data_IF_758654448769
#
_entry.id   IF_758654448769
#
_cell.length_a   1.000
_cell.length_b   1.000
_cell.length_c   1.000
_cell.angle_alpha   90.00
_cell.angle_beta   90.00
_cell.angle_gamma   90.00
#
_symmetry.space_group_name_H-M   'P 1'
#
loop_
_entity.id
_entity.type
_entity.pdbx_description
1 polymer ?
#
# COMPACT_ATOMS: atom_id res chain seq x y z
N UNK A 1 -15.12 4.18 -5.84
CA UNK A 1 -13.82 4.02 -5.58
C UNK A 1 -13.23 5.65 -6.09
N UNK A 2 -12.86 6.53 -5.17
CA UNK A 2 -12.38 7.95 -5.33
C UNK A 2 -10.60 7.48 -4.46
N UNK A 3 -9.77 7.65 -5.76
CA UNK A 3 -8.28 8.25 -5.22
C UNK A 3 -8.41 9.65 -5.58
N UNK A 4 -7.96 10.19 -4.06
CA UNK A 4 -8.10 11.44 -3.77
C UNK A 4 -6.07 11.29 -3.89
N UNK A 5 -5.94 12.37 -4.14
CA UNK A 5 -4.03 13.08 -4.21
C UNK A 5 -4.51 14.51 -3.72
N UNK A 6 -3.77 15.45 -2.67
CA UNK A 6 -3.72 16.33 -1.82
C UNK A 6 -2.35 17.25 -2.76
N UNK A 7 -2.30 18.40 -2.60
CA UNK A 7 -1.64 19.35 -3.19
C UNK A 7 -0.33 19.65 -1.69
N UNK A 8 0.96 19.00 -1.85
CA UNK A 8 1.48 19.64 -0.89
C UNK A 8 1.39 19.05 0.43
N UNK A 9 0.21 18.09 1.00
CA UNK A 9 -0.38 17.43 1.80
C UNK A 9 0.55 17.71 3.06
N UNK A 10 2.01 17.50 3.17
CA UNK A 10 2.69 17.48 4.46
C UNK A 10 2.43 19.60 4.99
N UNK A 11 2.82 19.86 3.93
CA UNK A 11 2.96 21.39 3.53
C UNK A 11 1.94 22.26 4.10
N UNK A 12 0.67 21.51 4.25
CA UNK A 12 -0.59 22.54 4.34
C UNK A 12 -0.66 22.23 5.93
N UNK A 13 -0.20 21.09 6.58
CA UNK A 13 -0.82 21.07 7.94
C UNK A 13 -0.35 22.36 8.88
N UNK A 14 -1.81 22.79 9.56
CA UNK A 14 -1.90 24.15 10.28
C UNK A 14 -1.57 23.21 11.58
N UNK A 15 -0.13 24.18 12.37
CA UNK A 15 -0.02 23.26 13.75
C UNK A 15 -0.98 23.71 14.65
N UNK A 16 -1.52 24.84 14.55
CA UNK A 16 -2.51 24.92 15.53
C UNK A 16 -4.13 24.06 15.95
N UNK A 17 -4.25 23.40 14.71
CA UNK A 17 -5.66 22.62 14.29
C UNK A 17 -4.63 21.06 15.16
N UNK A 18 -3.48 20.86 14.64
CA UNK A 18 -2.73 19.72 15.19
C UNK A 18 -2.83 19.53 16.39
N UNK A 19 -2.44 20.91 17.50
CA UNK A 19 -2.33 20.65 18.65
C UNK A 19 -3.66 20.80 19.11
N UNK A 20 -4.89 21.00 18.64
CA UNK A 20 -6.32 20.93 19.04
C UNK A 20 -6.30 19.13 18.99
N UNK A 21 -6.38 18.69 17.94
CA UNK A 21 -6.31 17.26 17.41
C UNK A 21 -5.81 16.20 18.58
N UNK A 22 -4.14 16.84 18.98
CA UNK A 22 -3.49 15.70 19.88
C UNK A 22 -4.20 16.15 21.31
N UNK A 23 -4.61 17.45 21.60
CA UNK A 23 -5.11 17.48 22.53
C UNK A 23 -6.30 16.70 23.37
N UNK A 24 -7.24 16.74 22.23
CA UNK A 24 -8.66 15.80 21.94
C UNK A 24 -8.47 14.28 22.57
N UNK A 25 -7.36 14.00 21.72
CA UNK A 25 -6.26 12.50 21.96
C UNK A 25 -5.62 12.03 22.94
N UNK A 26 -5.80 13.28 24.32
CA UNK A 26 -5.31 13.04 25.56
C UNK A 26 -3.85 13.11 25.53
N UNK A 27 -3.29 13.72 24.39
CA UNK A 27 -1.59 14.50 24.76
C UNK A 27 -1.51 15.20 25.44
N UNK A 28 -0.71 15.24 26.39
CA UNK A 28 -0.15 16.29 27.48
C UNK A 28 0.13 17.65 27.05
N UNK A 29 -0.22 18.64 27.41
CA UNK A 29 -0.39 19.78 27.39
C UNK A 29 1.28 20.26 27.04
N UNK A 30 2.44 19.74 27.89
CA UNK A 30 3.35 19.65 27.31
C UNK A 30 4.20 19.46 26.26
N UNK A 31 3.85 17.93 26.40
CA UNK A 31 4.08 17.38 24.23
C UNK A 31 3.66 18.10 23.54
N UNK A 32 2.16 18.91 23.62
CA UNK A 32 1.58 19.41 22.75
C UNK A 32 2.59 20.84 22.62
N UNK A 33 2.64 21.64 23.57
CA UNK A 33 3.55 23.15 23.41
C UNK A 33 5.04 22.71 22.41
N UNK A 34 5.68 21.71 23.13
CA UNK A 34 6.96 21.15 22.52
C UNK A 34 6.39 20.98 20.99
N UNK A 35 5.69 20.18 20.57
CA UNK A 35 5.65 19.97 19.20
C UNK A 35 5.35 21.19 18.56
N UNK A 36 4.55 22.29 19.16
CA UNK A 36 4.03 23.91 18.54
C UNK A 36 5.20 24.27 18.41
N UNK A 37 6.12 24.58 19.32
CA UNK A 37 7.79 25.23 18.76
C UNK A 37 8.13 24.70 18.09
N UNK A 38 8.30 23.42 18.18
CA UNK A 38 9.06 22.72 16.91
C UNK A 38 8.65 22.87 15.65
N UNK A 39 6.98 23.40 15.45
CA UNK A 39 6.10 23.19 14.18
C UNK A 39 6.58 24.97 13.72
N UNK A 40 6.72 25.83 14.52
CA UNK A 40 6.59 27.22 14.38
C UNK A 40 7.87 28.23 14.22
N UNK A 41 8.15 29.21 13.67
CA UNK A 41 8.77 29.95 13.92
C UNK A 41 10.30 29.03 12.86
N UNK A 42 9.69 28.38 12.14
CA UNK A 42 11.07 27.30 11.87
C UNK A 42 11.64 27.84 10.41
N UNK A 43 13.08 28.86 10.64
CA UNK A 43 13.66 29.38 9.66
C UNK A 43 14.47 28.04 8.55
N UNK A 44 14.33 28.56 7.30
CA UNK A 44 14.93 27.58 6.46
C UNK A 44 15.65 28.58 4.92
N UNK A 45 16.74 27.85 4.66
CA UNK A 45 17.11 28.64 3.76
C UNK A 45 18.09 27.45 2.98
N UNK A 46 18.02 27.37 1.85
CA UNK A 46 18.54 26.12 0.50
C UNK A 46 20.35 26.55 0.60
N UNK A 47 21.35 25.80 1.18
CA UNK A 47 22.69 25.79 0.50
C UNK A 47 22.52 25.25 -0.56
N UNK A 48 23.56 25.56 -1.81
CA UNK A 48 23.98 25.04 -2.65
C UNK A 48 25.65 25.12 -3.09
N UNK A 49 26.70 24.50 -2.57
CA UNK A 49 27.71 24.67 -2.29
C UNK A 49 28.26 25.34 -1.23
N UNK A 50 28.69 27.03 -2.06
CA UNK A 50 29.29 28.03 -1.02
C UNK A 50 27.97 28.86 -0.90
N UNK A 51 26.67 28.60 -1.20
CA UNK A 51 26.09 29.60 -1.79
C UNK A 51 24.81 29.35 -0.93
N UNK A 52 24.40 30.06 -0.21
CA UNK A 52 23.37 29.84 0.53
C UNK A 52 21.36 31.10 0.37
N UNK A 53 20.73 31.24 0.31
CA UNK A 53 19.57 31.89 -0.22
C UNK A 53 19.36 32.60 1.23
N UNK A 54 18.55 33.54 1.22
CA UNK A 54 18.21 34.36 2.24
C UNK A 54 17.07 33.45 3.16
N UNK A 55 17.28 33.57 4.47
CA UNK A 55 16.01 32.69 5.26
C UNK A 55 15.09 33.33 5.26
N UNK A 56 13.90 31.93 4.90
CA UNK A 56 12.19 32.40 5.14
C UNK A 56 11.95 31.52 6.32
N UNK A 57 10.74 31.98 7.09
CA UNK A 57 10.61 31.52 8.33
C UNK A 57 9.24 30.51 8.08
N UNK A 58 8.87 29.16 7.78
CA UNK A 58 7.85 28.81 8.42
C UNK A 58 6.76 28.51 9.34
N UNK A 59 5.64 28.81 9.51
CA UNK A 59 4.57 28.60 10.11
C UNK A 59 3.97 27.23 9.88
N UNK A 60 3.77 26.73 9.14
CA UNK A 60 2.92 25.78 8.30
C UNK A 60 3.28 24.79 8.08
N UNK A 61 2.85 23.58 7.84
CA UNK A 61 3.47 22.41 7.44
C UNK A 61 4.22 21.62 9.01
N UNK A 62 4.43 20.30 8.14
CA UNK A 62 5.31 19.27 9.31
C UNK A 62 6.53 18.74 8.20
N UNK A 63 7.37 18.88 8.83
CA UNK A 63 8.90 18.92 7.87
C UNK A 63 9.15 18.20 6.91
N UNK A 64 9.38 17.92 5.76
CA UNK A 64 9.31 16.38 4.94
C UNK A 64 11.06 16.09 4.89
N UNK A 65 11.24 14.77 5.38
CA UNK A 65 12.49 14.40 5.76
C UNK A 65 12.61 14.41 7.33
N UNK A 66 11.92 14.59 8.30
CA UNK A 66 12.10 14.64 9.64
C UNK A 66 11.25 12.95 10.10
N UNK A 67 11.22 12.65 11.36
CA UNK A 67 11.31 11.14 11.39
C UNK A 67 9.60 11.36 12.15
N UNK A 68 9.70 12.24 12.60
CA UNK A 68 8.16 13.02 13.42
C UNK A 68 7.07 12.92 12.29
N UNK A 69 7.21 13.59 11.02
CA UNK A 69 6.53 13.94 10.56
C UNK A 69 5.32 12.98 9.70
N UNK A 70 5.54 12.37 9.59
CA UNK A 70 4.82 10.92 9.15
C UNK A 70 3.70 11.09 10.57
N UNK A 71 4.00 10.10 11.27
CA UNK A 71 3.50 9.88 12.69
C UNK A 71 2.72 11.83 12.50
N UNK A 72 2.89 12.65 12.64
CA UNK A 72 2.07 14.24 12.91
C UNK A 72 1.13 14.12 11.91
N UNK A 73 1.38 14.04 10.66
CA UNK A 73 0.66 13.76 9.62
C UNK A 73 -0.69 13.16 9.78
N UNK A 74 0.07 11.41 10.26
CA UNK A 74 -1.17 10.34 10.40
C UNK A 74 -2.18 10.75 11.61
N UNK A 75 -2.36 11.67 13.00
CA UNK A 75 -2.60 11.86 13.61
C UNK A 75 -3.25 13.54 13.58
N UNK A 76 -2.70 13.61 12.91
CA UNK A 76 -3.67 15.35 12.27
C UNK A 76 -5.06 14.68 11.11
N UNK A 77 -4.77 13.71 10.41
CA UNK A 77 -5.80 12.93 9.74
C UNK A 77 -6.12 12.24 10.25
N UNK A 78 -6.35 11.80 11.53
CA UNK A 78 -6.98 10.76 12.81
C UNK A 78 -8.44 10.79 12.17
N UNK A 79 -9.28 11.94 12.45
CA UNK A 79 -10.64 12.31 12.68
C UNK A 79 -11.07 12.12 11.11
N UNK A 80 -10.27 11.78 9.90
CA UNK A 80 -10.97 11.49 8.62
C UNK A 80 -11.36 10.40 8.69
N UNK A 81 -12.84 9.86 8.97
CA UNK A 81 -13.38 8.84 8.94
C UNK A 81 -14.98 8.53 8.40
N UNK A 82 -15.10 7.73 7.59
CA UNK A 82 -17.01 7.55 6.90
C UNK A 82 -17.87 7.96 7.38
N UNK A 83 -18.89 9.03 7.26
CA UNK A 83 -19.82 8.96 7.62
C UNK A 83 -21.11 8.28 7.47
N UNK A 84 -20.85 7.45 6.12
CA UNK A 84 -21.90 6.67 6.13
C UNK A 84 -21.13 4.89 6.22
N UNK A 85 -22.08 3.81 7.05
CA UNK A 85 -21.34 2.69 7.07
C UNK A 85 -21.16 1.72 5.61
N UNK A 86 -21.94 1.90 4.83
CA UNK A 86 -21.52 1.81 3.23
C UNK A 86 -20.29 1.72 2.57
N UNK A 87 -19.85 2.83 3.60
CA UNK A 87 -18.59 3.86 2.52
C UNK A 87 -17.23 3.47 3.57
N UNK A 88 -16.09 3.18 2.98
CA UNK A 88 -14.61 3.27 3.70
C UNK A 88 -13.53 4.26 3.57
N UNK A 89 -13.04 4.88 4.40
CA UNK A 89 -11.71 5.47 3.90
C UNK A 89 -10.51 5.25 4.18
N UNK A 90 -10.01 4.66 2.92
CA UNK A 90 -8.48 3.73 3.59
C UNK A 90 -7.35 4.63 3.28
N UNK A 91 -6.69 4.98 4.27
CA UNK A 91 -5.37 5.84 4.23
C UNK A 91 -4.03 5.36 4.66
N UNK A 92 -3.12 6.07 3.46
CA UNK A 92 -1.82 5.56 4.16
C UNK A 92 -0.93 7.06 3.27
N UNK A 93 -0.48 7.62 4.63
CA UNK A 93 0.09 8.79 4.31
C UNK A 93 -0.63 10.16 3.73
N UNK A 94 -0.32 10.39 2.62
CA UNK A 94 -0.73 11.53 1.85
C UNK A 94 -2.13 10.52 0.90
N UNK A 95 -1.95 9.36 1.02
CA UNK A 95 -2.96 8.88 -0.70
C UNK A 95 -3.92 8.39 0.56
N UNK A 96 -5.09 9.23 -0.01
CA UNK A 96 -6.67 8.59 0.43
C UNK A 96 -7.40 8.10 -0.23
N UNK A 97 -8.52 6.96 -0.11
CA UNK A 97 -9.30 6.56 -1.18
C UNK A 97 -10.48 6.26 -0.76
N UNK A 98 -11.36 6.67 -0.87
CA UNK A 98 -12.88 6.59 -0.83
C UNK A 98 -13.69 5.03 -1.38
N UNK A 99 -14.11 4.27 -0.60
CA UNK A 99 -14.99 3.75 -1.09
C UNK A 99 -16.02 3.35 -1.04
N UNK A 100 -16.92 3.44 -1.75
CA UNK A 100 -18.56 3.20 -1.48
C UNK A 100 -19.27 1.96 -2.05
N UNK A 101 -20.06 1.64 -1.40
CA UNK A 101 -20.86 0.52 -2.29
C UNK A 101 -22.11 1.07 -3.06
N UNK A 102 -21.99 0.80 -4.41
CA UNK A 102 -23.12 1.00 -5.17
C UNK A 102 -24.04 0.10 -5.22
N UNK A 103 -25.23 0.28 -4.49
CA UNK A 103 -26.59 -0.70 -5.07
C UNK A 103 -27.46 -0.48 -5.86
N UNK A 104 -27.99 -1.46 -6.64
CA UNK A 104 -29.44 -0.55 -7.26
C UNK A 104 -29.18 0.37 -7.59
N UNK A 105 -28.29 0.88 -8.37
CA UNK A 105 -27.61 2.02 -9.02
C UNK A 105 -27.96 3.19 -8.06
N UNK A 106 -27.89 2.90 -7.38
CA UNK A 106 -28.01 4.60 -5.90
C UNK A 106 -26.69 4.52 -6.04
N UNK A 107 -26.04 5.25 -5.71
CA UNK A 107 -24.29 6.14 -5.12
C UNK A 107 -24.59 7.35 -4.57
N UNK A 108 -25.96 7.59 -3.71
CA UNK A 108 -26.16 9.17 -2.85
C UNK A 108 -25.15 8.69 -2.02
N UNK A 109 -24.93 7.85 -1.16
CA UNK A 109 -24.45 7.37 -0.02
C UNK A 109 -22.64 8.18 -0.48
N UNK A 110 -22.26 7.44 -1.76
CA UNK A 110 -20.84 7.07 -1.77
C UNK A 110 -20.86 8.83 -2.46
N UNK A 111 -21.67 9.44 -2.99
CA UNK A 111 -22.04 11.31 -3.17
C UNK A 111 -21.70 12.02 -1.54
N UNK A 112 -22.47 11.81 -1.05
CA UNK A 112 -22.40 13.04 -0.07
C UNK A 112 -20.82 12.25 0.84
N UNK A 113 -20.58 11.53 0.75
CA UNK A 113 -19.35 11.06 1.80
C UNK A 113 -17.86 11.69 0.48
N UNK A 114 -18.10 11.81 -0.28
CA UNK A 114 -16.97 13.12 -1.36
C UNK A 114 -17.51 14.14 -0.91
N UNK A 115 -18.61 14.79 -0.83
CA UNK A 115 -18.75 15.97 -0.61
C UNK A 115 -18.09 16.12 0.47
N UNK A 116 -18.60 15.40 2.07
CA UNK A 116 -18.37 15.26 3.34
C UNK A 116 -16.64 15.50 3.27
N UNK A 117 -16.20 14.18 2.60
CA UNK A 117 -15.02 14.70 2.77
C UNK A 117 -14.46 16.15 2.11
N UNK A 118 -14.71 16.58 0.36
CA UNK A 118 -14.10 17.97 0.58
C UNK A 118 -14.75 18.90 1.17
N UNK A 119 -15.32 19.17 2.03
CA UNK A 119 -15.37 20.40 3.17
C UNK A 119 -14.73 19.91 4.42
N UNK A 120 -14.38 18.44 4.86
CA UNK A 120 -13.59 17.98 6.05
C UNK A 120 -11.95 18.74 5.57
N UNK A 121 -11.64 18.06 4.50
CA UNK A 121 -10.27 18.49 3.57
C UNK A 121 -9.95 20.21 4.07
N UNK A 122 -11.29 21.08 3.10
CA UNK A 122 -10.61 22.63 3.42
C UNK A 122 -10.90 23.01 4.59
N UNK A 123 -11.69 22.51 5.51
CA UNK A 123 -11.48 22.41 7.20
C UNK A 123 -10.49 22.42 7.61
N UNK A 124 -9.90 21.48 7.58
CA UNK A 124 -8.74 21.18 7.82
C UNK A 124 -7.18 21.66 7.04
N UNK A 125 -7.44 22.61 6.20
CA UNK A 125 -6.25 23.15 5.51
C UNK A 125 -5.55 22.66 4.03
N UNK A 126 -6.15 21.31 3.73
CA UNK A 126 -6.07 19.98 2.82
C UNK A 126 -6.53 20.49 1.79
N UNK A 127 -5.38 20.66 0.55
CA UNK A 127 -6.15 21.35 -0.86
C UNK A 127 -5.88 19.44 -1.80
N UNK A 128 -7.33 19.61 -2.08
CA UNK A 128 -7.70 19.00 -2.86
C UNK A 128 -6.81 18.65 -4.45
N UNK A 129 -6.35 17.87 -5.20
CA UNK A 129 -6.13 17.73 -6.32
C UNK A 129 -6.58 17.78 -7.10
N UNK A 130 -7.84 17.54 -7.44
CA UNK A 130 -9.06 17.14 -8.41
C UNK A 130 -8.63 17.05 -10.09
N UNK A 131 -7.10 17.40 -10.36
CA UNK A 131 -6.73 16.76 -11.45
C UNK A 131 -6.01 15.58 -11.37
N UNK A 132 -5.23 15.32 -10.52
CA UNK A 132 -4.79 13.92 -9.81
C UNK A 132 -5.92 13.13 -8.86
N UNK A 133 -6.49 13.45 -8.61
CA UNK A 133 -8.01 12.43 -8.08
C UNK A 133 -8.36 11.72 -9.27
N UNK A 134 -8.85 10.45 -8.86
CA UNK A 134 -9.04 9.94 -10.36
C UNK A 134 -10.46 8.83 -9.62
N UNK A 135 -11.35 8.50 -10.09
CA UNK A 135 -12.46 8.09 -9.95
C UNK A 135 -12.59 6.83 -10.70
N UNK A 136 -12.49 5.31 -10.20
CA UNK A 136 -13.20 4.13 -10.67
C UNK A 136 -14.33 3.85 -10.01
N UNK A 137 -14.82 3.51 -11.45
CA UNK A 137 -16.56 2.48 -10.71
C UNK A 137 -15.84 1.00 -11.50
N UNK A 138 -16.43 0.16 -10.36
CA UNK A 138 -16.20 -1.43 -10.32
C UNK A 138 -17.74 -2.11 -10.37
N UNK A 139 -17.87 -2.39 -11.81
CA UNK A 139 -19.24 -2.88 -12.36
C UNK A 139 -19.25 -4.56 -12.33
N UNK A 140 -19.64 -5.24 -11.69
CA UNK A 140 -19.90 -6.81 -12.42
C UNK A 140 -21.31 -7.12 -12.78
N UNK A 141 -22.12 -6.46 -13.48
CA UNK A 141 -22.85 -6.73 -14.07
C UNK A 141 -22.65 -7.39 -15.17
N UNK A 142 -22.81 -7.87 -16.38
CA UNK A 142 -22.98 -8.57 -17.76
C UNK A 142 -23.73 -7.12 -18.23
N UNK A 143 -24.44 -6.80 -18.19
CA UNK A 143 -25.08 -5.38 -18.89
C UNK A 143 -25.13 -3.88 -18.25
N UNK A 144 -24.25 -3.19 -18.72
CA UNK A 144 -24.14 -1.95 -17.85
C UNK A 144 -25.53 -1.21 -18.03
N UNK A 145 -26.39 -1.02 -16.87
CA UNK A 145 -27.80 -0.47 -17.25
C UNK A 145 -28.07 1.22 -17.50
N UNK A 146 -26.78 1.47 -16.43
CA UNK A 146 -26.52 3.76 -16.81
C UNK A 146 -25.37 4.18 -16.68
N UNK A 147 -24.91 5.25 -17.43
CA UNK A 147 -23.81 5.64 -17.44
C UNK A 147 -23.89 6.18 -15.75
N UNK A 148 -23.07 6.42 -15.34
CA UNK A 148 -22.94 6.88 -13.72
C UNK A 148 -22.56 8.53 -14.14
N UNK A 149 -23.37 9.59 -13.61
CA UNK A 149 -22.78 11.04 -13.88
C UNK A 149 -21.73 11.47 -12.85
N UNK A 150 -20.76 11.85 -13.83
CA UNK A 150 -19.22 12.40 -13.44
C UNK A 150 -19.27 13.21 -11.81
N UNK A 151 -18.64 13.23 -11.12
CA UNK A 151 -18.38 13.61 -9.56
C UNK A 151 -17.47 15.53 -9.95
N UNK A 152 -17.90 15.95 -9.24
CA UNK A 152 -17.48 17.16 -9.16
C UNK A 152 -16.74 17.73 -7.44
N UNK A 153 -15.33 18.13 -7.87
CA UNK A 153 -14.93 18.61 -6.92
C UNK A 153 -14.68 20.10 -6.78
N UNK A 154 -15.13 21.21 -5.79
CA UNK A 154 -14.81 22.28 -5.88
C UNK A 154 -14.94 22.84 -7.41
N UNK A 155 -16.06 21.96 -8.46
CA UNK A 155 -16.50 22.57 -9.53
C UNK A 155 -15.86 22.29 -10.72
N UNK A 156 -15.07 21.33 -10.17
CA UNK A 156 -14.17 20.29 -11.17
C UNK A 156 -14.50 19.05 -11.49
N UNK A 157 -14.05 18.30 -12.74
CA UNK A 157 -14.91 16.90 -13.17
C UNK A 157 -13.75 16.41 -12.54
N UNK A 158 -13.93 15.51 -11.73
CA UNK A 158 -13.25 14.35 -11.22
C UNK A 158 -13.07 13.20 -12.43
N UNK A 159 -11.58 13.06 -13.10
CA UNK A 159 -11.42 12.36 -13.95
C UNK A 159 -11.68 10.27 -13.81
N UNK A 160 -12.56 10.00 -14.43
CA UNK A 160 -12.89 8.66 -14.00
C UNK A 160 -12.26 7.69 -14.95
N UNK A 161 -11.32 7.26 -15.12
CA UNK A 161 -10.48 6.08 -15.32
C UNK A 161 -10.89 4.73 -15.13
N UNK A 162 -10.64 3.96 -16.11
CA UNK A 162 -10.56 2.51 -16.53
C UNK A 162 -9.52 1.89 -16.02
N UNK A 163 -9.42 1.25 -14.68
CA UNK A 163 -8.42 0.63 -13.37
C UNK A 163 -8.65 -0.80 -14.57
N UNK A 164 -8.01 -0.74 -15.91
CA UNK A 164 -7.43 -2.37 -16.10
C UNK A 164 -6.60 -2.73 -16.00
N UNK A 165 -5.98 -2.51 -15.00
CA UNK A 165 -4.48 -3.23 -14.27
C UNK A 165 -5.06 -4.38 -13.41
N UNK A 166 -6.11 -4.11 -12.39
CA UNK A 166 -6.07 -4.79 -11.31
C UNK A 166 -6.95 -6.24 -11.74
N UNK A 167 -8.03 -6.00 -13.30
CA UNK A 167 -8.91 -7.18 -13.53
C UNK A 167 -8.64 -7.39 -14.77
N UNK A 168 -7.44 -7.13 -15.55
CA UNK A 168 -6.70 -7.50 -16.43
C UNK A 168 -6.87 -9.26 -16.55
N UNK A 169 -7.00 -9.62 -17.56
CA UNK A 169 -6.43 -11.91 -17.47
C UNK A 169 -5.32 -12.12 -17.05
N UNK A 170 -4.25 -10.94 -17.72
CA UNK A 170 -2.78 -11.33 -17.73
C UNK A 170 -2.34 -9.80 -16.69
N UNK A 171 -2.97 -9.37 -16.10
CA UNK A 171 -2.38 -8.82 -14.33
C UNK A 171 -0.80 -9.05 -14.24
N UNK A 172 -1.05 -10.22 -13.88
CA UNK A 172 -0.34 -11.06 -12.99
C UNK A 172 1.32 -11.50 -14.07
N UNK A 173 0.87 -11.81 -15.16
CA UNK A 173 1.68 -12.04 -16.05
C UNK A 173 2.59 -11.16 -16.76
N UNK A 174 1.43 -9.32 -16.65
CA UNK A 174 2.71 -8.31 -16.95
C UNK A 174 3.49 -7.99 -15.82
N UNK A 175 2.75 -7.70 -14.62
CA UNK A 175 3.72 -7.61 -13.92
C UNK A 175 4.83 -8.43 -13.36
N UNK A 176 4.84 -10.30 -13.74
CA UNK A 176 6.21 -10.76 -14.11
C UNK A 176 7.19 -10.71 -14.41
N UNK A 177 6.48 -10.30 -15.71
CA UNK A 177 7.45 -9.97 -16.85
C UNK A 177 8.41 -8.40 -16.77
N UNK A 178 7.82 -7.66 -16.12
CA UNK A 178 7.98 -6.17 -15.51
C UNK A 178 9.12 -6.33 -14.55
N UNK A 179 8.79 -7.35 -13.74
CA UNK A 179 9.92 -7.92 -12.55
C UNK A 179 11.03 -8.95 -12.77
N UNK A 180 10.60 -9.56 -13.56
CA UNK A 180 11.98 -10.44 -14.62
C UNK A 180 12.62 -9.47 -15.33
N UNK A 181 12.35 -8.67 -16.17
CA UNK A 181 13.19 -7.67 -17.03
C UNK A 181 13.99 -6.79 -15.95
N UNK A 182 13.07 -5.97 -14.94
CA UNK A 182 14.04 -5.28 -13.78
C UNK A 182 15.24 -6.56 -13.42
N UNK A 183 14.62 -7.55 -12.77
CA UNK A 183 16.06 -8.33 -12.16
C UNK A 183 16.94 -8.97 -13.48
N UNK A 184 16.90 -8.95 -15.15
CA UNK A 184 17.95 -9.40 -15.59
C UNK A 184 19.24 -8.17 -15.48
N UNK A 185 18.30 -6.71 -15.60
CA UNK A 185 19.08 -5.59 -15.47
C UNK A 185 20.29 -5.79 -14.64
N UNK A 186 19.59 -6.04 -12.82
CA UNK A 186 20.69 -6.64 -11.88
C UNK A 186 21.60 -7.77 -11.91
N UNK A 187 21.20 -8.80 -12.72
CA UNK A 187 21.83 -9.90 -13.07
C UNK A 187 23.16 -9.54 -13.70
N UNK A 188 23.43 -8.39 -14.24
CA UNK A 188 24.44 -7.63 -14.89
C UNK A 188 25.41 -8.12 -14.06
N UNK A 189 25.25 -6.65 -13.23
CA UNK A 189 26.17 -6.33 -12.10
C UNK A 189 26.31 -7.46 -11.04
N UNK A 190 25.37 -8.64 -10.84
CA UNK A 190 25.83 -9.91 -10.51
C UNK A 190 27.16 -10.82 -11.02
N UNK A 191 26.83 -11.17 -12.35
CA UNK A 191 27.74 -11.17 -13.27
C UNK A 191 29.32 -10.37 -13.16
N UNK A 192 29.15 -8.74 -13.22
CA UNK A 192 30.48 -8.61 -12.66
C UNK A 192 31.15 -8.36 -12.09
N UNK A 193 30.31 -8.54 -11.05
CA UNK A 193 31.05 -8.95 -9.52
C UNK A 193 31.73 -10.39 -9.13
N UNK A 194 31.08 -11.34 -10.14
CA UNK A 194 31.69 -12.75 -9.89
C UNK A 194 32.99 -12.90 -10.50
N UNK A 195 33.50 -11.32 -11.62
CA UNK A 195 34.56 -12.05 -12.61
C UNK A 195 35.77 -11.08 -11.76
N UNK A 196 35.05 -10.41 -11.26
CA UNK A 196 36.28 -9.62 -10.49
C UNK A 196 36.46 -10.59 -8.96
N UNK A 197 35.72 -12.14 -8.63
CA UNK A 197 36.24 -13.00 -8.08
C UNK A 197 35.81 -12.43 -6.23
N UNK A 198 34.70 -11.85 -6.27
CA UNK A 198 34.69 -11.94 -4.86
C UNK A 198 33.83 -12.90 -4.35
N UNK A 199 33.77 -12.74 -2.95
CA UNK A 199 33.60 -14.06 -2.01
C UNK A 199 31.75 -14.39 -2.16
N UNK A 200 31.72 -15.85 -2.37
CA UNK A 200 30.65 -16.05 -2.52
C UNK A 200 29.32 -15.31 -1.76
N UNK A 201 29.85 -14.96 -0.07
CA UNK A 201 28.67 -14.70 0.48
C UNK A 201 28.15 -13.23 -0.03
N UNK A 202 28.95 -12.72 0.04
CA UNK A 202 28.91 -11.11 -0.84
C UNK A 202 28.19 -11.20 -1.95
N UNK A 203 28.45 -11.88 -3.27
CA UNK A 203 27.63 -11.97 -4.05
C UNK A 203 26.23 -12.34 -3.49
N UNK A 204 25.57 -13.50 -2.98
CA UNK A 204 24.38 -13.90 -2.29
C UNK A 204 23.74 -12.75 -1.63
N UNK A 205 24.82 -12.03 -0.65
CA UNK A 205 23.97 -10.59 -0.42
C UNK A 205 23.57 -9.72 -1.34
N UNK A 206 24.40 -9.62 -2.08
CA UNK A 206 24.13 -8.23 -3.32
C UNK A 206 22.57 -9.10 -4.01
N UNK A 207 23.01 -10.22 -4.18
CA UNK A 207 21.33 -11.36 -4.82
C UNK A 207 20.24 -10.63 -4.29
N UNK A 208 20.59 -11.16 -2.79
CA UNK A 208 19.33 -10.90 -1.74
C UNK A 208 18.70 -9.25 -1.86
N UNK A 209 19.79 -8.18 -1.67
CA UNK A 209 19.38 -7.20 -1.54
C UNK A 209 18.90 -6.33 -3.02
N UNK A 210 19.05 -6.78 -3.96
CA UNK A 210 19.09 -6.47 -5.62
C UNK A 210 17.94 -7.09 -6.31
N UNK A 211 18.13 -8.62 -6.36
CA UNK A 211 17.61 -9.26 -7.11
C UNK A 211 15.98 -10.05 -6.66
N UNK A 212 16.30 -10.40 -5.04
CA UNK A 212 15.58 -11.26 -4.46
C UNK A 212 14.25 -10.47 -4.21
N UNK A 213 14.91 -9.29 -3.34
CA UNK A 213 13.93 -7.86 -3.18
C UNK A 213 12.94 -7.54 -3.96
N UNK A 214 13.52 -7.44 -5.13
CA UNK A 214 12.60 -6.56 -6.68
C UNK A 214 11.42 -8.13 -6.85
N UNK A 215 11.96 -9.81 -7.23
CA UNK A 215 10.66 -10.90 -7.12
C UNK A 215 10.15 -11.49 -5.65
N UNK A 216 10.46 -10.91 -5.02
CA UNK A 216 9.65 -10.96 -3.95
C UNK A 216 8.56 -9.84 -3.01
N UNK A 217 8.87 -8.74 -3.75
CA UNK A 217 7.96 -7.58 -3.18
C UNK A 217 6.66 -8.23 -3.29
N UNK A 218 6.11 -7.87 -2.03
CA UNK A 218 4.61 -8.44 -1.66
C UNK A 218 4.21 -9.49 -2.72
N UNK A 219 5.12 -10.52 -2.41
CA UNK A 219 4.84 -12.01 -3.46
C UNK A 219 3.70 -12.67 -2.95
N UNK A 220 3.34 -12.03 -1.70
CA UNK A 220 1.74 -13.14 -1.27
C UNK A 220 0.71 -12.58 -1.58
N UNK A 221 0.37 -11.50 -1.86
CA UNK A 221 -0.55 -10.82 -3.02
C UNK A 221 -0.86 -11.69 -4.39
N UNK A 222 0.27 -11.60 -5.13
CA UNK A 222 0.30 -11.89 -6.59
C UNK A 222 0.67 -13.59 -7.21
N UNK A 223 1.70 -14.09 -6.22
CA UNK A 223 2.45 -14.91 -6.86
C UNK A 223 1.65 -16.51 -7.13
N UNK A 224 0.22 -16.52 -6.19
CA UNK A 224 -0.44 -18.26 -6.32
C UNK A 224 -1.59 -17.81 -7.34
N UNK A 225 -1.75 -16.73 -8.12
CA UNK A 225 -2.56 -16.11 -8.84
C UNK A 225 -1.77 -16.48 -10.05
N UNK A 226 -0.18 -16.52 -10.32
CA UNK A 226 0.80 -16.55 -11.57
C UNK A 226 0.60 -17.81 -12.46
N UNK A 227 0.78 -18.07 -14.23
CA UNK A 227 0.24 -18.82 -14.24
C UNK A 227 1.81 -19.77 -14.16
N UNK A 228 1.78 -21.11 -14.88
CA UNK A 228 2.94 -22.21 -14.46
C UNK A 228 4.37 -21.67 -15.48
N UNK A 229 4.04 -20.69 -16.50
CA UNK A 229 4.59 -19.69 -17.06
C UNK A 229 5.67 -19.05 -16.39
N UNK A 230 5.30 -18.05 -15.60
CA UNK A 230 5.28 -17.30 -14.77
C UNK A 230 6.62 -17.54 -13.95
N UNK A 231 5.79 -18.54 -12.79
CA UNK A 231 6.41 -19.81 -11.98
C UNK A 231 7.91 -20.12 -12.58
N UNK A 232 8.12 -20.24 -14.03
CA UNK A 232 8.68 -20.97 -14.44
C UNK A 232 9.94 -19.47 -14.89
N UNK A 233 9.48 -18.32 -14.86
CA UNK A 233 10.26 -17.57 -15.30
C UNK A 233 10.85 -16.61 -14.54
N UNK A 234 10.34 -16.91 -12.84
CA UNK A 234 10.53 -16.29 -11.89
C UNK A 234 11.84 -17.71 -11.57
N UNK A 235 11.79 -18.51 -11.67
CA UNK A 235 12.87 -19.58 -11.00
C UNK A 235 13.39 -19.54 -12.42
N UNK A 236 13.53 -19.85 -13.21
CA UNK A 236 15.01 -19.08 -13.96
C UNK A 236 15.46 -18.07 -13.48
N UNK A 237 15.18 -17.18 -13.08
CA UNK A 237 16.13 -15.87 -12.37
C UNK A 237 16.84 -16.52 -11.37
N UNK A 238 16.20 -17.16 -10.11
CA UNK A 238 16.94 -17.55 -9.14
C UNK A 238 17.63 -18.47 -9.61
N UNK A 239 17.75 -19.39 -10.54
CA UNK A 239 18.62 -20.49 -11.02
C UNK A 239 19.92 -20.05 -11.37
N UNK A 240 19.55 -19.27 -12.12
CA UNK A 240 20.86 -18.25 -13.02
C UNK A 240 21.93 -17.36 -11.98
N UNK A 241 21.08 -16.79 -11.14
CA UNK A 241 21.87 -16.40 -9.84
C UNK A 241 22.60 -17.64 -9.21
N UNK A 242 21.63 -18.20 -8.56
CA UNK A 242 22.32 -19.23 -8.05
C UNK A 242 23.53 -20.03 -8.54
N UNK A 243 23.63 -20.12 -10.25
CA UNK A 243 24.52 -20.67 -10.61
C UNK A 243 26.17 -19.99 -10.59
N UNK A 244 26.08 -18.44 -11.06
CA UNK A 244 26.86 -17.17 -11.00
C UNK A 244 27.45 -17.25 -8.93
N UNK A 245 26.47 -17.45 -8.04
CA UNK A 245 27.14 -17.14 -7.10
C UNK A 245 27.80 -18.70 -6.27
N UNK A 246 27.16 -19.89 -7.29
CA UNK A 246 28.11 -21.13 -6.85
C UNK A 246 26.97 -21.63 -5.34
N UNK A 247 26.22 -20.71 -4.81
CA UNK A 247 25.57 -21.24 -3.53
C UNK A 247 24.07 -21.78 -3.73
N UNK A 248 23.14 -22.61 -3.15
CA UNK A 248 22.18 -22.96 -2.85
C UNK A 248 21.48 -21.65 -2.69
N UNK A 249 20.17 -21.01 -3.34
CA UNK A 249 19.31 -20.10 -3.28
C UNK A 249 17.50 -21.06 -2.84
N UNK A 250 17.31 -20.03 -2.29
CA UNK A 250 15.98 -20.41 -1.73
C UNK A 250 14.72 -20.52 -3.25
N UNK A 251 14.20 -21.19 -3.52
CA UNK A 251 12.96 -21.12 -4.50
C UNK A 251 11.66 -19.96 -4.46
N UNK A 252 11.55 -19.69 -5.21
CA UNK A 252 10.45 -18.14 -5.72
C UNK A 252 9.61 -18.78 -4.93
N UNK A 253 9.15 -19.81 -4.80
CA UNK A 253 7.80 -20.70 -3.69
C UNK A 253 8.03 -20.92 -2.52
N UNK A 254 9.07 -21.27 -2.16
CA UNK A 254 9.56 -21.47 -0.44
C UNK A 254 9.70 -20.23 0.13
N UNK A 255 9.97 -18.99 -0.70
CA UNK A 255 9.66 -17.82 0.07
C UNK A 255 8.30 -17.51 0.38
N UNK A 256 7.50 -17.72 -0.72
CA UNK A 256 6.41 -17.42 -0.79
C UNK A 256 5.63 -18.38 0.37
N UNK A 257 6.01 -19.52 0.09
CA UNK A 257 4.94 -20.40 1.66
C UNK A 257 5.37 -19.54 2.57
N UNK A 258 6.53 -19.85 3.05
CA UNK A 258 7.34 -18.96 4.02
C UNK A 258 6.77 -17.62 4.70
N UNK A 259 6.68 -16.74 3.46
CA UNK A 259 5.69 -15.23 4.08
C UNK A 259 4.20 -15.26 4.20
N UNK A 260 3.49 -16.41 3.38
CA UNK A 260 1.97 -16.35 3.55
C UNK A 260 2.49 -17.07 4.69
N UNK A 261 2.19 -18.22 5.33
CA UNK A 261 2.52 -18.67 6.56
C UNK A 261 2.71 -17.34 7.74
N UNK A 262 3.90 -17.02 7.53
CA UNK A 262 4.25 -15.96 8.65
C UNK A 262 3.51 -14.85 8.33
N UNK A 263 2.84 -14.43 7.47
CA UNK A 263 1.95 -13.24 7.60
C UNK A 263 0.70 -13.76 8.11
N UNK A 264 -0.22 -15.15 8.20
CA UNK A 264 -1.23 -15.65 8.01
C UNK A 264 -1.20 -15.83 9.96
N UNK A 265 0.01 -16.27 10.31
CA UNK A 265 0.54 -16.39 11.68
C UNK A 265 0.09 -14.89 12.65
N UNK A 266 1.08 -14.29 11.89
CA UNK A 266 0.93 -12.74 12.51
C UNK A 266 -0.87 -12.45 12.80
N UNK A 267 -1.47 -12.74 11.63
CA UNK A 267 -3.12 -12.31 11.81
C UNK A 267 -3.86 -12.79 12.77
N UNK A 268 -3.10 -14.50 12.99
CA UNK A 268 -4.05 -15.77 13.63
C UNK A 268 -3.62 -14.73 15.37
N UNK A 269 -2.41 -14.82 15.53
CA UNK A 269 -1.91 -14.04 16.73
C UNK A 269 -2.85 -12.80 17.12
N UNK A 270 -3.15 -11.71 16.35
CA UNK A 270 -3.33 -10.73 17.29
C UNK A 270 -4.96 -10.67 16.58
N UNK A 271 -5.89 -10.75 17.41
CA UNK A 271 -7.31 -10.63 17.62
C UNK A 271 -8.00 -9.75 17.90
N UNK A 272 -7.40 -8.37 17.52
CA UNK A 272 -7.74 -7.33 17.10
C UNK A 272 -7.74 -6.93 15.41
N UNK A 273 -6.85 -8.10 14.71
CA UNK A 273 -6.59 -7.77 13.07
C UNK A 273 -7.83 -7.81 12.87
N UNK A 274 -8.53 -6.86 11.61
CA UNK A 274 -9.43 -7.19 11.23
C UNK A 274 -9.97 -8.01 10.28
N UNK A 275 -9.18 -9.18 9.91
CA UNK A 275 -9.15 -10.23 9.25
C UNK A 275 -9.09 -11.43 9.91
N UNK A 276 -8.63 -11.30 11.54
CA UNK A 276 -8.48 -12.76 12.16
C UNK A 276 -9.76 -13.47 12.21
N UNK A 277 -10.55 -12.87 12.00
CA UNK A 277 -11.96 -13.87 12.20
C UNK A 277 -11.97 -14.79 10.29
N UNK A 278 -11.29 -13.90 9.61
CA UNK A 278 -10.64 -15.16 8.37
C UNK A 278 -10.17 -16.76 8.36
N UNK A 279 -9.37 -16.65 9.75
CA UNK A 279 -9.02 -17.90 10.17
C UNK A 279 -9.79 -18.60 11.27
N UNK A 280 -10.71 -18.91 10.74
CA UNK A 280 -11.60 -19.67 12.16
C UNK A 280 -11.20 -21.27 11.86
N UNK A 281 -11.13 -21.89 13.57
CA UNK A 281 -10.49 -23.14 13.63
C UNK A 281 -11.75 -23.84 13.48
N UNK A 282 -11.70 -25.27 12.98
CA UNK A 282 -12.94 -26.18 13.00
C UNK A 282 -13.30 -26.62 14.38
N UNK A 283 -14.21 -27.69 14.73
CA UNK A 283 -14.74 -27.70 16.05
C UNK A 283 -13.58 -28.87 16.57
N UNK A 284 -12.44 -29.73 15.66
CA UNK A 284 -11.87 -30.72 16.01
C UNK A 284 -10.50 -29.69 16.70
N UNK A 285 -10.52 -28.53 16.32
CA UNK A 285 -9.05 -27.62 16.73
C UNK A 285 -7.92 -28.03 15.99
N UNK A 286 -7.96 -28.79 14.88
CA UNK A 286 -6.77 -29.00 14.04
C UNK A 286 -6.45 -28.38 12.79
N UNK A 287 -8.01 -28.56 12.59
CA UNK A 287 -7.75 -27.80 11.07
C UNK A 287 -8.54 -26.15 10.82
N UNK A 288 -7.97 -25.16 9.98
CA UNK A 288 -8.68 -23.83 9.65
C UNK A 288 -9.92 -24.29 8.49
N UNK A 289 -10.98 -23.81 8.95
CA UNK A 289 -12.35 -24.00 8.23
C UNK A 289 -11.66 -23.16 6.44
N UNK A 290 -11.78 -24.10 5.60
CA UNK A 290 -11.56 -23.20 4.05
C UNK A 290 -12.67 -21.91 3.89
N UNK A 291 -11.79 -21.29 3.01
CA UNK A 291 -12.74 -19.72 2.53
C UNK A 291 -13.38 -20.61 1.33
N UNK A 292 -14.68 -20.23 1.41
CA UNK A 292 -15.70 -20.29 0.27
C UNK A 292 -15.58 -19.33 -1.26
N UNK A 293 -15.04 -20.03 -2.26
CA UNK A 293 -14.30 -19.33 -3.17
C UNK A 293 -15.32 -19.33 -4.40
N UNK A 294 -15.76 -18.28 -4.94
CA UNK A 294 -16.67 -19.04 -6.40
C UNK A 294 -16.23 -18.20 -7.32
N UNK A 295 -14.39 -17.88 -7.61
CA UNK A 295 -13.45 -17.73 -8.81
C UNK A 295 -12.24 -18.64 -8.32
N UNK A 296 -11.73 -19.04 -9.39
CA UNK A 296 -10.10 -19.67 -9.36
C UNK A 296 -9.10 -18.27 -8.87
N UNK A 297 -9.20 -16.91 -9.23
CA UNK A 297 -8.65 -15.70 -8.56
C UNK A 297 -8.65 -15.61 -7.26
N UNK A 298 -10.30 -15.67 -6.70
CA UNK A 298 -10.39 -15.63 -5.36
C UNK A 298 -9.99 -16.90 -4.64
N UNK A 299 -9.91 -17.85 -4.96
CA UNK A 299 -9.16 -19.17 -4.42
C UNK A 299 -7.49 -19.16 -4.58
N UNK A 300 -7.12 -18.22 -5.72
CA UNK A 300 -5.48 -18.10 -5.46
C UNK A 300 -5.27 -17.12 -4.52
N UNK A 301 -5.98 -16.33 -3.75
CA UNK A 301 -5.89 -15.36 -3.21
C UNK A 301 -5.13 -15.24 -1.95
N UNK A 302 -4.67 -14.49 -1.22
CA UNK A 302 -3.70 -14.56 -0.29
C UNK A 302 -4.79 -15.78 0.96
N UNK A 303 -5.90 -15.01 1.09
CA UNK A 303 -6.53 -15.56 2.48
C UNK A 303 -7.05 -17.15 1.88
N UNK A 304 -7.49 -17.45 1.65
CA UNK A 304 -7.73 -18.92 0.70
C UNK A 304 -6.28 -19.94 0.51
N UNK A 305 -5.66 -19.59 -0.04
CA UNK A 305 -4.20 -19.90 -0.40
C UNK A 305 -3.63 -20.11 1.43
N UNK A 306 -3.60 -19.39 2.16
CA UNK A 306 -3.07 -19.24 3.59
C UNK A 306 -3.73 -19.97 4.58
N UNK A 307 -5.00 -20.56 4.51
CA UNK A 307 -5.42 -21.17 5.01
C UNK A 307 -5.34 -22.89 4.70
N UNK A 308 -4.91 -22.95 3.32
CA UNK A 308 -4.62 -24.37 2.64
C UNK A 308 -2.99 -24.69 3.29
N UNK A 309 -1.96 -23.90 2.81
CA UNK A 309 -1.03 -24.21 3.47
C UNK A 309 -0.87 -24.11 5.37
N UNK A 310 -1.60 -23.34 5.97
CA UNK A 310 -1.95 -23.74 6.96
C UNK A 310 -2.37 -24.99 7.46
N UNK A 311 -3.53 -25.70 6.53
CA UNK A 311 -4.07 -27.07 6.91
C UNK A 311 -3.00 -28.25 6.74
N UNK A 312 -2.03 -27.73 5.70
CA UNK A 312 -1.17 -28.70 5.15
C UNK A 312 0.34 -29.00 6.08
N UNK A 313 0.54 -28.13 7.05
CA UNK A 313 1.72 -28.00 7.83
C UNK A 313 0.85 -28.40 8.98
N UNK A 314 2.11 -29.16 9.82
CA UNK A 314 1.63 -29.65 11.53
C UNK A 314 1.25 -28.87 12.14
N UNK A 315 0.04 -29.18 12.93
CA UNK A 315 0.19 -28.00 14.15
C UNK A 315 1.33 -27.85 14.92
N UNK A 316 1.26 -26.28 15.27
CA UNK A 316 2.58 -25.83 16.34
C UNK A 316 2.78 -26.20 17.98
#
# INVERSE_FOLDING_TARGET
MLFIDFSSAFNTVIPSKLISKLSQLGISTSICNWILDFLTNRPQSVKLDNLSSSTITLNTGVPQGCVLSPLLYSLFTHNCVPVYGSNTIIKFTDDTTVVGLIKDDDESAYRDEVQHLAVWCATNNLELNTQKTKEIIVDFRRTRSHAHTPIYINGAVVERVEFQVLWHPHLWSHNTSTLVKKAQQHLHFLRSLKKVHLNPRILVEFYRCTIESILTNCISVWYSNCSASDHKALQRMVKTAQRITGTQLTSTENIYHKRCLGRARDIIKDASHPNHGLFTLLPSGRRYRSLRSRTSRLRKSFFPEAVTLLNATPPI
#
